data_IF_932365454392
#
_entry.id   IF_932365454392
#
_cell.length_a   1.000
_cell.length_b   1.000
_cell.length_c   1.000
_cell.angle_alpha   90.00
_cell.angle_beta   90.00
_cell.angle_gamma   90.00
#
_symmetry.space_group_name_H-M   'P 1'
#
loop_
_entity.id
_entity.type
_entity.pdbx_description
1 polymer ?
#
# COMPACT_ATOMS: atom_id res chain seq x y z
N UNK A 1 -20.73 0.32 -23.42
CA UNK A 1 -19.02 0.02 -23.99
C UNK A 1 -18.41 0.48 -22.80
N UNK A 2 -17.55 -0.41 -22.48
CA UNK A 2 -16.63 -0.24 -21.40
C UNK A 2 -15.98 0.59 -21.94
N UNK A 3 -15.29 1.79 -21.99
CA UNK A 3 -14.16 2.42 -22.41
C UNK A 3 -12.90 1.93 -21.52
N UNK A 4 -12.25 1.39 -21.55
CA UNK A 4 -10.81 0.78 -20.41
C UNK A 4 -10.15 2.45 -20.37
N UNK A 5 -10.13 2.74 -19.20
CA UNK A 5 -9.76 4.28 -18.80
C UNK A 5 -8.35 3.84 -18.00
N UNK A 6 -7.25 3.17 -19.68
CA UNK A 6 -6.10 3.17 -19.30
C UNK A 6 -4.85 4.69 -19.18
N UNK A 7 -4.38 4.21 -17.73
CA UNK A 7 -3.08 5.30 -17.88
C UNK A 7 -3.55 6.50 -18.17
N UNK A 8 -3.30 7.64 -17.72
CA UNK A 8 -2.75 9.18 -17.60
C UNK A 8 -1.90 9.35 -16.46
N UNK A 9 -1.42 8.42 -14.95
CA UNK A 9 -0.58 9.31 -14.05
C UNK A 9 0.88 8.62 -14.56
N UNK A 10 1.36 8.22 -15.88
CA UNK A 10 2.14 7.49 -16.01
C UNK A 10 3.08 8.25 -17.51
N UNK A 11 2.21 8.92 -18.07
CA UNK A 11 2.50 9.81 -19.73
C UNK A 11 3.21 11.19 -19.36
N UNK A 12 4.12 11.58 -18.28
CA UNK A 12 3.89 12.81 -18.60
C UNK A 12 5.30 13.09 -17.38
N UNK A 13 6.08 12.26 -17.59
CA UNK A 13 7.50 12.41 -16.70
C UNK A 13 8.70 12.19 -18.60
N UNK A 14 8.57 12.92 -19.36
CA UNK A 14 9.34 12.42 -20.33
C UNK A 14 9.70 14.01 -20.90
N UNK A 15 10.35 15.00 -20.06
CA UNK A 15 10.63 16.38 -21.02
C UNK A 15 11.83 16.53 -20.08
N UNK A 16 13.02 16.48 -20.80
CA UNK A 16 14.34 17.12 -19.88
C UNK A 16 15.42 16.20 -19.40
N UNK A 17 15.68 14.92 -20.09
CA UNK A 17 17.38 14.65 -20.52
C UNK A 17 17.49 13.47 -21.36
N UNK A 18 18.24 13.85 -22.53
CA UNK A 18 18.66 13.29 -23.22
C UNK A 18 20.07 12.61 -22.51
N UNK A 19 20.18 11.45 -22.35
CA UNK A 19 21.48 10.84 -22.62
C UNK A 19 21.21 8.87 -22.12
N UNK A 20 21.55 8.21 -22.92
CA UNK A 20 22.05 7.17 -23.50
C UNK A 20 21.43 6.55 -21.87
N UNK A 21 20.84 5.32 -21.43
CA UNK A 21 20.69 3.41 -21.06
C UNK A 21 19.04 3.36 -21.17
N UNK A 22 19.03 2.44 -22.14
CA UNK A 22 17.86 1.55 -22.37
C UNK A 22 18.45 0.28 -21.47
N UNK A 23 17.93 0.93 -19.93
CA UNK A 23 17.10 0.26 -19.31
C UNK A 23 16.03 0.46 -18.62
N UNK A 24 14.94 -0.22 -19.66
CA UNK A 24 13.64 -0.40 -19.36
C UNK A 24 12.99 -1.06 -17.76
N UNK A 25 13.69 0.10 -17.03
CA UNK A 25 13.12 -0.38 -15.58
C UNK A 25 11.55 0.03 -15.18
N UNK A 26 10.80 -1.58 -15.54
CA UNK A 26 9.37 -1.47 -15.49
C UNK A 26 9.28 -1.37 -14.08
N UNK A 27 8.95 0.20 -13.67
CA UNK A 27 8.55 0.35 -12.32
C UNK A 27 6.94 -0.43 -12.46
N UNK A 28 6.64 -0.93 -11.02
CA UNK A 28 5.29 -1.41 -11.19
C UNK A 28 4.17 -0.42 -11.32
N UNK A 29 3.17 -0.23 -12.22
CA UNK A 29 2.56 0.56 -12.41
C UNK A 29 1.22 0.48 -11.81
N UNK A 30 0.36 1.56 -10.77
CA UNK A 30 -1.16 1.37 -10.68
C UNK A 30 -1.92 0.85 -11.10
N UNK A 31 -2.27 -0.62 -12.04
CA UNK A 31 -3.11 -0.65 -12.25
C UNK A 31 -4.35 -1.33 -11.74
N UNK A 32 -5.49 -0.76 -12.17
CA UNK A 32 -6.84 -1.06 -11.42
C UNK A 32 -7.08 -2.94 -12.22
N UNK A 33 -6.80 -4.25 -11.36
CA UNK A 33 -7.10 -5.35 -11.57
C UNK A 33 -8.57 -5.73 -11.91
N UNK A 34 -9.18 -6.30 -12.27
CA UNK A 34 -10.69 -6.38 -12.58
C UNK A 34 -11.11 -6.84 -11.22
N UNK A 35 -10.40 -7.96 -10.39
CA UNK A 35 -10.37 -8.49 -9.35
C UNK A 35 -10.74 -7.17 -8.06
N UNK A 36 -12.27 -7.68 -7.39
CA UNK A 36 -12.17 -6.24 -6.48
C UNK A 36 -11.93 -7.41 -5.10
N UNK A 37 -10.90 -6.66 -4.68
CA UNK A 37 -10.12 -6.48 -2.92
C UNK A 37 -10.49 -5.52 -2.00
N UNK A 38 -10.98 -5.80 -0.82
CA UNK A 38 -10.81 -4.85 0.30
C UNK A 38 -9.68 -4.00 0.79
N UNK A 39 -9.93 -2.44 0.99
CA UNK A 39 -9.33 -2.40 2.19
C UNK A 39 -8.55 -2.68 2.96
N UNK A 40 -9.18 -3.91 3.52
CA UNK A 40 -8.87 -4.68 4.56
C UNK A 40 -7.46 -5.41 4.04
N UNK A 41 -7.29 -5.98 2.45
CA UNK A 41 -6.53 -6.88 2.65
C UNK A 41 -5.19 -6.27 2.26
N UNK A 42 -5.23 -5.03 1.94
CA UNK A 42 -4.09 -4.66 2.01
C UNK A 42 -3.28 -3.98 3.11
N UNK A 43 -4.42 -3.68 4.76
CA UNK A 43 -4.31 -3.64 6.13
C UNK A 43 -2.77 -4.84 6.20
N UNK A 44 -3.91 -5.83 5.77
CA UNK A 44 -3.53 -7.28 6.44
C UNK A 44 -1.89 -7.72 5.73
N UNK A 45 -1.76 -7.20 4.43
CA UNK A 45 -0.42 -7.34 3.31
C UNK A 45 0.58 -6.78 4.29
N UNK A 46 0.44 -5.61 4.10
CA UNK A 46 1.44 -4.91 5.24
C UNK A 46 1.85 -4.88 6.09
N UNK A 47 0.90 -5.78 7.22
CA UNK A 47 1.35 -5.73 8.76
C UNK A 47 2.27 -7.46 8.80
N UNK A 48 1.91 -8.16 7.48
CA UNK A 48 2.50 -8.94 6.92
C UNK A 48 3.67 -8.65 6.75
N UNK A 49 4.33 -7.66 6.33
CA UNK A 49 5.22 -7.34 5.99
C UNK A 49 5.71 -7.52 3.96
N UNK A 50 4.46 -7.78 3.88
CA UNK A 50 4.18 -8.01 2.13
C UNK A 50 4.12 -6.55 1.17
N UNK A 51 4.91 -5.76 1.31
CA UNK A 51 4.58 -4.16 1.03
C UNK A 51 4.24 -3.97 -0.70
N UNK A 52 4.91 -4.69 -1.26
CA UNK A 52 4.92 -4.90 -3.08
C UNK A 52 3.20 -5.59 -3.22
N UNK A 53 2.46 -6.32 -2.78
CA UNK A 53 1.78 -7.03 -2.58
C UNK A 53 0.53 -6.02 -1.51
N UNK A 54 0.91 -5.35 -0.87
CA UNK A 54 -0.10 -4.28 0.00
C UNK A 54 -0.18 -3.18 -1.07
N UNK A 55 1.14 -2.63 -1.37
CA UNK A 55 0.83 -1.77 -3.17
C UNK A 55 -0.02 -2.21 -4.09
N UNK A 56 -0.37 -3.53 -4.19
CA UNK A 56 -1.31 -3.68 -5.53
C UNK A 56 -2.71 -3.15 -4.90
N UNK A 57 -2.80 -3.87 -3.90
CA UNK A 57 -4.40 -4.21 -3.22
C UNK A 57 -4.31 -2.65 -2.91
N UNK A 58 -3.72 -1.57 -2.42
CA UNK A 58 -3.96 -0.43 -2.35
C UNK A 58 -4.10 -0.06 -3.60
N UNK A 59 -3.86 -0.03 -4.52
CA UNK A 59 -3.67 0.61 -6.32
C UNK A 59 -5.36 0.29 -6.37
N UNK A 60 -6.03 -1.06 -6.58
CA UNK A 60 -6.80 -1.34 -6.62
C UNK A 60 -8.12 -0.75 -6.30
N UNK A 61 -8.44 -0.53 -4.35
CA UNK A 61 -9.30 0.38 -3.67
C UNK A 61 -9.08 1.87 -3.93
N UNK A 62 -7.67 2.47 -4.50
CA UNK A 62 -7.52 3.88 -4.49
C UNK A 62 -8.00 4.37 -5.74
N UNK A 63 -7.96 4.06 -7.05
CA UNK A 63 -8.91 4.13 -8.57
C UNK A 63 -10.61 3.81 -7.91
N UNK A 64 -10.77 3.52 -7.20
CA UNK A 64 -12.37 3.07 -6.82
C UNK A 64 -13.04 4.33 -6.37
N UNK A 65 -11.79 4.95 -5.81
CA UNK A 65 -12.47 6.57 -4.62
C UNK A 65 -11.90 5.92 -3.11
N UNK A 66 -11.42 5.01 -2.48
CA UNK A 66 -11.09 4.60 -1.12
C UNK A 66 -10.35 5.78 -0.53
N UNK A 67 -10.49 7.33 0.03
CA UNK A 67 -10.02 8.11 0.08
C UNK A 67 -8.67 7.54 1.29
N UNK A 68 -9.02 6.32 1.78
CA UNK A 68 -7.62 5.75 3.03
C UNK A 68 -6.60 5.00 2.10
N UNK A 69 -6.97 3.92 0.61
CA UNK A 69 -6.25 3.66 0.03
C UNK A 69 -5.59 4.70 -0.59
N UNK A 70 -6.26 5.78 -0.84
CA UNK A 70 -5.17 6.87 -2.16
C UNK A 70 -4.45 7.55 -0.75
N UNK A 71 -4.24 7.43 0.39
CA UNK A 71 -3.59 7.56 1.41
C UNK A 71 -2.41 6.94 2.08
N UNK A 72 -2.35 5.54 2.03
CA UNK A 72 -1.90 4.51 1.89
C UNK A 72 -0.93 4.56 0.50
N UNK A 73 -0.96 4.75 -0.64
CA UNK A 73 -0.13 4.85 -1.75
C UNK A 73 0.63 6.36 -1.41
N UNK A 74 0.09 7.63 -1.14
CA UNK A 74 1.04 8.06 -0.92
C UNK A 74 2.02 8.10 -0.25
N UNK A 75 1.89 6.93 0.65
CA UNK A 75 2.97 6.87 1.87
C UNK A 75 3.82 6.18 1.05
N UNK A 76 3.58 4.69 0.39
CA UNK A 76 4.32 4.15 -0.39
C UNK A 76 4.79 4.77 -1.86
N UNK A 77 4.47 5.87 -1.84
CA UNK A 77 4.93 6.35 -3.16
C UNK A 77 6.47 7.27 -2.39
N UNK A 78 5.67 7.61 -1.46
CA UNK A 78 6.93 8.96 -0.54
C UNK A 78 8.14 8.15 -0.21
N UNK A 79 7.80 7.05 0.24
CA UNK A 79 9.18 6.12 1.21
C UNK A 79 9.74 5.26 0.05
N UNK A 80 8.74 4.79 -0.61
CA UNK A 80 9.33 3.51 -1.86
C UNK A 80 9.12 1.98 -1.30
N UNK A 81 9.58 0.97 -2.15
CA UNK A 81 9.96 -0.47 -1.47
C UNK A 81 10.81 -0.89 -1.86
N UNK A 82 11.69 -1.41 -1.48
CA UNK A 82 13.31 -1.72 -1.54
C UNK A 82 12.81 -2.79 -3.16
N UNK A 83 13.75 -2.52 -3.91
CA UNK A 83 13.64 -3.11 -5.27
C UNK A 83 12.19 -3.42 -5.90
N UNK A 84 11.10 -2.55 -5.69
CA UNK A 84 10.20 -2.91 -6.07
C UNK A 84 9.39 -1.43 -6.53
N UNK A 85 9.37 -0.64 -5.62
CA UNK A 85 8.96 0.80 -6.14
C UNK A 85 10.20 1.52 -5.77
N UNK A 86 10.26 2.58 -6.14
CA UNK A 86 11.11 4.22 -6.25
C UNK A 86 9.95 5.08 -5.68
N UNK A 87 11.18 5.81 -4.73
CA UNK A 87 10.63 6.91 -4.05
C UNK A 87 10.02 8.01 -5.09
N UNK A 88 9.01 8.53 -5.12
CA UNK A 88 8.56 9.60 -5.93
C UNK A 88 7.63 10.37 -5.17
N UNK A 89 7.97 11.70 -4.85
CA UNK A 89 7.42 12.60 -3.67
C UNK A 89 6.03 13.40 -4.80
N UNK A 90 6.56 13.57 -5.65
CA UNK A 90 5.48 14.71 -6.80
C UNK A 90 3.96 13.80 -6.84
N UNK A 91 4.12 12.30 -7.17
CA UNK A 91 3.12 11.09 -7.44
C UNK A 91 2.84 10.75 -6.10
N UNK A 92 3.56 10.61 -4.84
CA UNK A 92 2.88 10.95 -3.56
C UNK A 92 1.86 12.36 -3.01
N UNK A 93 2.80 12.91 -3.45
CA UNK A 93 2.10 14.16 -3.17
C UNK A 93 0.52 14.84 -4.24
N UNK A 94 0.14 14.10 -5.07
CA UNK A 94 -1.07 13.77 -6.20
C UNK A 94 -2.08 12.85 -5.63
N UNK A 95 -1.31 11.57 -4.74
CA UNK A 95 -2.52 10.71 -3.70
C UNK A 95 -2.60 11.45 -2.86
N UNK A 96 -1.57 12.19 -1.88
CA UNK A 96 -1.78 12.38 -0.95
C UNK A 96 -3.02 13.94 -1.39
N UNK A 97 -3.00 14.48 -1.99
CA UNK A 97 -3.95 15.73 -2.38
C UNK A 97 -5.77 14.73 -2.08
N UNK A 98 -5.62 14.08 -3.81
CA UNK A 98 -6.54 13.24 -3.98
C UNK A 98 -7.54 12.76 -2.35
N UNK A 99 -6.90 11.93 -1.88
CA UNK A 99 -6.96 11.10 -0.41
C UNK A 99 -7.74 12.41 0.71
N UNK A 100 -7.55 13.49 0.13
CA UNK A 100 -8.22 14.97 1.10
C UNK A 100 -9.08 15.38 0.76
N UNK A 101 -9.32 15.36 -0.86
CA UNK A 101 -9.65 16.49 -1.58
C UNK A 101 -11.51 16.54 -0.95
N UNK A 102 -12.00 15.71 -0.85
CA UNK A 102 -13.74 15.23 -0.46
C UNK A 102 -13.42 14.83 1.22
N UNK A 103 -12.99 14.13 1.71
CA UNK A 103 -13.24 13.69 3.17
C UNK A 103 -11.34 14.05 3.75
N UNK A 104 -11.81 15.08 4.45
CA UNK A 104 -10.79 16.08 4.93
C UNK A 104 -10.46 15.40 6.14
N UNK A 105 -8.80 15.77 6.68
CA UNK A 105 -8.39 14.80 8.22
C UNK A 105 -7.06 15.95 8.17
N UNK A 106 -6.84 16.13 9.71
CA UNK A 106 -5.51 16.75 9.85
C UNK A 106 -4.37 16.16 9.21
N UNK A 107 -5.02 14.60 9.36
CA UNK A 107 -3.71 14.08 9.40
C UNK A 107 -3.41 13.70 8.09
N UNK A 108 -4.16 13.90 6.91
CA UNK A 108 -3.78 13.85 5.51
C UNK A 108 -3.34 15.67 5.46
N UNK A 109 -3.82 16.50 5.76
CA UNK A 109 -3.36 17.89 5.56
C UNK A 109 -2.32 17.77 5.92
N UNK A 110 -1.67 17.31 7.16
CA UNK A 110 0.06 17.34 7.70
C UNK A 110 0.98 16.42 6.36
N UNK A 111 0.54 15.55 6.01
CA UNK A 111 1.02 14.70 5.22
C UNK A 111 1.06 15.58 3.74
N UNK A 112 0.00 16.45 2.97
CA UNK A 112 0.68 16.91 2.25
C UNK A 112 1.92 18.25 2.41
N UNK A 113 1.13 18.69 3.30
CA UNK A 113 2.76 20.06 3.79
C UNK A 113 3.83 19.48 4.27
N UNK A 114 3.62 18.08 4.61
CA UNK A 114 5.25 17.90 4.64
C UNK A 114 5.94 17.63 3.50
N UNK A 115 5.12 16.92 2.42
CA UNK A 115 5.56 16.77 0.85
C UNK A 115 5.66 17.67 0.20
N UNK A 116 4.83 18.64 0.62
CA UNK A 116 5.15 20.19 -0.17
C UNK A 116 6.16 20.96 -0.10
N UNK A 117 6.53 21.05 1.18
CA UNK A 117 7.69 21.58 2.03
C UNK A 117 8.89 21.82 1.49
N UNK A 118 8.81 20.15 0.66
CA UNK A 118 10.20 19.30 0.67
C UNK A 118 10.40 19.70 -1.20
N UNK A 119 9.44 19.84 -1.95
CA UNK A 119 9.25 20.04 -3.20
C UNK A 119 10.16 21.31 -3.79
N UNK A 120 10.68 21.16 -4.84
CA UNK A 120 11.01 22.44 -5.75
C UNK A 120 10.07 23.38 -6.21
N UNK A 121 9.98 24.31 -6.75
CA UNK A 121 8.74 25.03 -7.17
C UNK A 121 8.81 24.76 -8.80
N UNK A 122 9.20 23.95 -9.29
CA UNK A 122 9.43 23.38 -10.81
C UNK A 122 8.27 21.94 -10.51
N UNK A 123 8.72 21.17 -9.54
CA UNK A 123 7.72 20.07 -8.60
C UNK A 123 6.60 20.21 -8.60
N UNK A 124 6.39 21.18 -7.52
CA UNK A 124 5.36 21.56 -7.28
C UNK A 124 4.20 22.01 -8.32
N UNK A 125 5.06 22.90 -9.05
CA UNK A 125 3.84 22.59 -10.68
C UNK A 125 3.56 21.56 -11.33
N UNK A 126 4.11 21.04 -11.43
CA UNK A 126 4.18 19.40 -11.85
C UNK A 126 3.02 18.23 -11.37
N UNK A 127 3.34 18.66 -10.24
CA UNK A 127 2.02 18.21 -8.73
C UNK A 127 1.14 18.86 -9.05
N UNK A 128 0.63 19.75 -8.96
CA UNK A 128 -0.42 20.64 -9.59
C UNK A 128 -1.16 20.93 -10.93
N UNK A 129 -0.39 20.27 -12.03
CA UNK A 129 -0.88 19.70 -13.30
C UNK A 129 -1.35 18.37 -13.07
N UNK A 130 -0.74 17.63 -12.13
CA UNK A 130 -1.03 16.19 -12.64
C UNK A 130 -2.37 15.89 -11.53
N UNK A 131 -2.45 16.49 -10.53
CA UNK A 131 -3.96 16.70 -9.70
C UNK A 131 -4.67 17.18 -9.97
N UNK A 132 -4.80 18.31 -10.42
CA UNK A 132 -6.32 18.76 -11.47
C UNK A 132 -6.45 18.32 -12.68
N UNK A 133 -6.05 17.08 -13.28
CA UNK A 133 -6.17 16.04 -14.22
C UNK A 133 -6.79 14.65 -13.34
N UNK A 134 -6.03 14.21 -13.07
CA UNK A 134 -6.28 12.89 -11.83
C UNK A 134 -7.26 13.23 -10.96
N UNK A 135 -7.75 14.21 -10.29
CA UNK A 135 -9.05 14.99 -9.41
C UNK A 135 -10.11 14.37 -10.65
N UNK A 136 -10.36 15.13 -11.97
CA UNK A 136 -11.25 14.48 -12.76
C UNK A 136 -11.75 13.59 -13.13
N UNK A 137 -10.44 12.53 -13.18
CA UNK A 137 -10.70 11.19 -13.57
C UNK A 137 -11.00 9.58 -11.87
N UNK A 138 -10.18 10.33 -11.13
CA UNK A 138 -10.44 9.45 -9.94
C UNK A 138 -11.04 9.65 -8.91
N UNK A 139 -11.96 9.16 -8.59
CA UNK A 139 -13.04 9.61 -7.46
C UNK A 139 -12.52 9.54 -5.98
N UNK A 140 -12.98 10.20 -5.39
CA UNK A 140 -12.17 10.12 -3.53
C UNK A 140 -13.91 10.27 -2.72
N UNK A 141 -12.71 10.19 -1.28
CA UNK A 141 -14.19 10.19 -0.17
C UNK A 141 -15.40 9.00 -0.11
N UNK A 142 -14.86 8.06 -1.20
CA UNK A 142 -15.64 6.81 -0.92
C UNK A 142 -15.16 5.62 0.71
N UNK A 143 -16.08 5.34 1.61
CA UNK A 143 -15.09 4.02 2.38
C UNK A 143 -15.56 2.87 1.48
N UNK A 144 -14.61 2.14 1.28
CA UNK A 144 -14.83 0.49 0.04
C UNK A 144 -14.78 -0.77 0.81
N UNK A 145 -15.57 -0.34 2.09
CA UNK A 145 -15.44 -1.75 3.24
C UNK A 145 -16.59 -2.29 3.36
N UNK A 146 -18.05 -2.02 2.72
CA UNK A 146 -19.42 -2.53 3.06
C UNK A 146 -19.69 -3.06 2.27
N UNK A 147 -19.46 -2.97 0.60
CA UNK A 147 -20.16 -4.18 -0.46
C UNK A 147 -19.06 -5.14 -0.79
N UNK A 148 -18.99 -6.44 0.53
CA UNK A 148 -18.53 -7.59 0.05
C UNK A 148 -18.90 -9.04 0.74
N UNK A 149 -18.87 -10.00 -0.33
CA UNK A 149 -19.02 -11.33 0.34
C UNK A 149 -17.69 -11.74 0.66
N UNK A 150 -17.60 -12.19 1.84
CA UNK A 150 -16.08 -12.62 2.07
C UNK A 150 -15.26 -13.30 1.32
N UNK A 151 -14.00 -12.38 1.05
CA UNK A 151 -13.15 -13.27 0.37
C UNK A 151 -12.10 -14.15 1.30
N UNK A 152 -12.06 -15.52 1.15
CA UNK A 152 -11.44 -16.36 1.71
C UNK A 152 -9.84 -16.27 1.58
N UNK A 153 -9.69 -15.38 2.74
CA UNK A 153 -8.04 -14.52 2.23
C UNK A 153 -6.99 -16.32 2.99
N UNK A 154 -7.59 -17.20 3.16
CA UNK A 154 -7.04 -18.31 3.35
C UNK A 154 -5.82 -19.30 2.34
N UNK A 155 -6.97 -18.57 0.65
CA UNK A 155 -6.08 -19.08 -0.47
C UNK A 155 -4.83 -18.30 -0.90
N UNK A 156 -4.79 -16.84 -0.27
CA UNK A 156 -3.57 -16.18 -0.70
C UNK A 156 -2.45 -16.52 0.51
N UNK A 157 -2.56 -17.27 1.44
CA UNK A 157 -1.71 -17.68 2.34
C UNK A 157 -0.71 -18.99 2.78
N UNK A 158 -1.60 -19.46 1.59
CA UNK A 158 -1.30 -21.05 1.69
C UNK A 158 0.30 -21.52 1.21
N UNK A 159 0.81 -20.41 0.59
CA UNK A 159 2.42 -20.73 0.18
C UNK A 159 3.20 -20.34 0.80
N UNK A 160 3.28 -19.68 2.02
CA UNK A 160 4.11 -19.75 3.08
C UNK A 160 4.00 -21.13 4.04
N UNK A 161 3.96 -21.94 3.89
CA UNK A 161 4.21 -23.32 4.67
C UNK A 161 5.26 -22.85 5.68
N UNK A 162 4.73 -22.01 7.35
CA UNK A 162 5.58 -22.27 7.94
C UNK A 162 6.13 -23.04 7.85
N UNK A 163 7.83 -23.16 8.02
CA UNK A 163 8.17 -24.63 8.48
C UNK A 163 8.38 -24.31 9.78
N UNK A 164 7.47 -25.33 10.39
CA UNK A 164 7.54 -25.41 12.16
C UNK A 164 9.06 -26.03 12.04
N UNK A 165 9.96 -24.99 12.95
CA UNK A 165 10.89 -25.10 13.45
C UNK A 165 10.66 -24.79 15.07
N UNK A 166 9.66 -26.21 15.77
CA UNK A 166 9.62 -26.86 16.47
C UNK A 166 11.10 -27.45 16.94
N UNK A 167 11.49 -26.76 17.66
CA UNK A 167 12.87 -27.52 18.70
C UNK A 167 12.36 -28.73 19.00
N UNK A 168 11.53 -29.68 18.67
CA UNK A 168 11.36 -30.65 19.93
C UNK A 168 12.17 -30.85 20.77
N UNK A 169 12.03 -30.41 22.04
CA UNK A 169 13.42 -30.75 22.95
C UNK A 169 12.39 -32.54 23.73
N UNK A 170 13.00 -33.40 23.15
CA UNK A 170 12.81 -34.52 24.09
C UNK A 170 13.20 -34.45 25.51
N UNK A 171 12.30 -33.60 26.35
CA UNK A 171 12.65 -34.16 28.02
C UNK A 171 12.86 -35.66 27.88
N UNK A 172 14.13 -36.14 28.66
CA UNK A 172 14.17 -37.53 29.18
C UNK A 172 13.02 -37.90 30.08
N UNK A 173 12.45 -38.72 29.96
CA UNK A 173 11.28 -39.36 31.18
C UNK A 173 11.62 -38.79 32.81
N UNK A 174 13.01 -38.89 32.89
CA UNK A 174 14.00 -38.91 34.14
C UNK A 174 14.05 -37.75 34.73
N UNK A 175 14.00 -36.25 33.71
CA UNK A 175 14.21 -35.12 34.39
C UNK A 175 13.11 -34.15 34.83
N UNK A 176 11.65 -34.73 35.32
CA UNK A 176 10.99 -34.28 35.88
C UNK A 176 11.25 -33.27 37.40
N UNK A 177 11.18 -32.10 37.63
CA UNK A 177 11.37 -32.01 38.93
C UNK A 177 10.56 -32.27 39.73
N UNK A 178 11.04 -33.13 40.76
CA UNK A 178 10.26 -33.59 42.03
C UNK A 178 10.03 -32.42 42.75
N UNK A 179 8.99 -31.50 42.66
CA UNK A 179 8.70 -30.93 43.93
C UNK A 179 7.28 -31.01 43.96
N UNK A 180 6.87 -31.67 44.26
CA UNK A 180 5.03 -32.01 44.61
C UNK A 180 5.17 -31.75 46.09
N UNK A 181 5.54 -30.73 46.46
CA UNK A 181 5.00 -30.34 47.56
C UNK A 181 3.68 -30.35 48.36
N UNK A 182 3.20 -31.26 49.15
CA UNK A 182 2.53 -31.45 49.52
C UNK A 182 1.95 -30.99 50.42
N UNK A 183 0.60 -30.16 50.37
CA UNK A 183 -0.05 -29.07 51.33
C UNK A 183 -0.67 -30.08 52.17
N UNK A 184 -0.12 -30.25 53.16
CA UNK A 184 -0.86 -30.92 54.52
C UNK A 184 -2.21 -29.03 55.03
N UNK A 185 -3.22 -30.11 54.95
CA UNK A 185 -4.30 -29.24 55.62
C UNK A 185 -4.47 -29.80 57.02
N UNK A 186 -4.18 -29.15 57.98
CA UNK A 186 -4.54 -29.38 59.00
C UNK A 186 -5.59 -28.23 59.17
#
# INVERSE_FOLDING_TARGET
MKLGIVCLLALFVSVSQAEASNEESSEPKCESSGEFVSYKAGVYAEKSNKKAHAFNLYCNVAYKGDYRAQFKLARLYLHGIDGYLSSNKVVAGVWARISNSVARSVKRKNLINQIESELSKDELAELNSIYTTARALIPSGNRIDHQYIKEDLSKYLKDEKRVYTGSRIKRKKDNAPNNLDTFDFN
#
